data_IF_988309598054
#
_entry.id   IF_988309598054
#
_cell.length_a   1.000
_cell.length_b   1.000
_cell.length_c   1.000
_cell.angle_alpha   90.00
_cell.angle_beta   90.00
_cell.angle_gamma   90.00
#
_symmetry.space_group_name_H-M   'P 1'
#
loop_
_entity.id
_entity.type
_entity.pdbx_description
1 polymer ?
#
# COMPACT_ATOMS: atom_id res chain seq x y z
N UNK A 1 8.25 10.75 3.56
CA UNK A 1 8.56 10.50 5.49
C UNK A 1 8.29 8.97 5.27
N UNK A 2 8.81 9.15 6.83
CA UNK A 2 9.05 7.08 7.18
C UNK A 2 8.42 6.97 7.88
N UNK A 3 7.98 5.47 7.62
CA UNK A 3 5.98 5.13 7.88
C UNK A 3 6.03 4.75 9.36
N UNK A 4 7.59 4.71 9.68
CA UNK A 4 7.17 4.26 11.63
C UNK A 4 8.39 5.54 12.24
N UNK A 5 8.08 6.54 12.12
CA UNK A 5 9.06 7.43 12.77
C UNK A 5 9.50 7.85 14.15
N UNK A 6 8.42 6.68 14.97
CA UNK A 6 8.44 6.34 16.47
C UNK A 6 9.35 4.80 16.13
N UNK A 7 9.43 4.27 15.02
CA UNK A 7 10.70 3.16 15.61
C UNK A 7 11.98 3.60 14.96
N UNK A 8 12.03 4.14 14.21
CA UNK A 8 13.13 4.69 13.32
C UNK A 8 15.21 5.05 13.95
N UNK A 9 14.50 5.08 15.49
CA UNK A 9 15.59 4.97 16.24
C UNK A 9 15.80 4.42 17.40
N UNK A 10 15.05 3.24 17.63
CA UNK A 10 15.26 1.96 18.68
C UNK A 10 16.67 1.39 18.39
N UNK A 11 17.73 1.19 19.75
CA UNK A 11 18.51 0.50 19.17
C UNK A 11 18.21 -0.76 19.41
N UNK A 12 17.29 -0.88 20.16
CA UNK A 12 16.65 -2.60 20.12
C UNK A 12 16.32 -3.12 19.50
N UNK A 13 15.76 -3.02 18.01
CA UNK A 13 14.75 -3.58 17.27
C UNK A 13 15.84 -2.55 15.40
N UNK A 14 15.97 -4.16 15.27
CA UNK A 14 16.89 -3.67 14.08
C UNK A 14 15.81 -3.99 12.98
N UNK A 15 15.78 -3.19 11.85
CA UNK A 15 14.65 -3.21 11.12
C UNK A 15 15.37 -4.60 9.84
N UNK A 16 14.56 -5.68 9.51
CA UNK A 16 15.28 -6.89 9.19
C UNK A 16 14.79 -6.84 8.05
N UNK A 17 15.23 -7.37 7.15
CA UNK A 17 15.30 -7.19 5.22
C UNK A 17 13.92 -8.12 5.32
N UNK A 18 12.86 -7.87 4.63
CA UNK A 18 12.00 -8.46 4.52
C UNK A 18 12.43 -9.91 3.75
N UNK A 19 12.07 -11.26 3.53
CA UNK A 19 12.39 -12.56 2.63
C UNK A 19 11.96 -11.99 1.21
N UNK A 20 12.45 -12.86 0.52
CA UNK A 20 11.88 -12.90 -0.85
C UNK A 20 10.61 -13.10 -1.03
N UNK A 21 10.09 -14.51 -0.50
CA UNK A 21 9.14 -14.60 -0.92
C UNK A 21 7.53 -13.49 -0.67
N UNK A 22 8.15 -13.18 0.13
CA UNK A 22 6.76 -11.79 0.63
C UNK A 22 6.67 -10.17 -0.11
N UNK A 23 7.70 -10.09 -1.02
CA UNK A 23 8.15 -9.02 -1.81
C UNK A 23 7.28 -9.23 -2.71
N UNK A 24 5.99 -8.24 -3.23
CA UNK A 24 5.53 -7.50 -3.93
C UNK A 24 5.94 -6.77 -5.42
N UNK A 25 5.91 -6.91 -6.51
CA UNK A 25 5.91 -5.91 -7.82
C UNK A 25 5.08 -4.85 -7.52
N UNK A 26 5.83 -3.59 -7.85
CA UNK A 26 4.91 -2.57 -7.95
C UNK A 26 3.95 -2.45 -9.03
N UNK A 27 2.77 -1.82 -8.83
CA UNK A 27 1.06 -2.66 -9.66
C UNK A 27 1.37 -1.43 -10.94
N UNK A 28 1.42 -2.30 -11.67
CA UNK A 28 1.06 -1.59 -13.27
C UNK A 28 0.08 -2.06 -14.05
N UNK A 29 -0.87 -2.71 -13.58
CA UNK A 29 -2.38 -2.73 -14.09
C UNK A 29 -3.11 -1.79 -14.51
N UNK A 30 -4.02 -2.10 -15.75
CA UNK A 30 -4.42 -0.88 -16.22
C UNK A 30 -5.57 -0.70 -14.37
N UNK A 31 -6.65 -2.18 -14.37
CA UNK A 31 -7.63 -1.83 -13.38
C UNK A 31 -7.18 -1.17 -11.73
N UNK A 32 -5.72 -1.11 -11.06
CA UNK A 32 -5.37 -0.15 -10.58
C UNK A 32 -5.23 1.50 -11.26
N UNK A 33 -4.89 1.12 -12.15
CA UNK A 33 -4.87 3.18 -12.79
C UNK A 33 -6.11 3.44 -12.53
N UNK A 34 -7.19 2.95 -13.31
CA UNK A 34 -8.71 3.01 -13.14
C UNK A 34 -9.56 3.12 -11.80
N UNK A 35 -8.62 2.10 -10.93
CA UNK A 35 -9.43 2.45 -9.39
C UNK A 35 -8.84 3.70 -8.56
N UNK A 36 -7.41 4.33 -9.28
CA UNK A 36 -6.81 5.09 -8.51
C UNK A 36 -7.22 6.74 -8.89
N UNK A 37 -7.39 6.38 -9.88
CA UNK A 37 -8.20 7.72 -10.34
C UNK A 37 -9.50 7.80 -9.78
N UNK A 38 -10.66 7.27 -9.93
CA UNK A 38 -12.09 7.33 -9.02
C UNK A 38 -11.66 7.72 -7.69
N UNK A 39 -10.83 7.05 -6.78
CA UNK A 39 -10.17 7.08 -5.65
C UNK A 39 -9.90 8.50 -5.62
N UNK A 40 -8.32 8.87 -6.29
CA UNK A 40 -8.03 10.67 -6.16
C UNK A 40 -9.56 11.78 -6.92
N UNK A 41 -9.97 11.15 -7.82
CA UNK A 41 -10.89 12.38 -8.36
C UNK A 41 -12.26 12.75 -7.43
N UNK A 42 -12.27 11.88 -6.47
CA UNK A 42 -13.62 12.00 -5.61
C UNK A 42 -12.96 12.43 -3.91
N UNK A 43 -11.65 12.35 -3.74
CA UNK A 43 -10.96 12.71 -2.54
C UNK A 43 -11.73 12.00 -1.59
N UNK A 44 -11.32 10.45 -2.15
CA UNK A 44 -11.62 9.64 -1.33
C UNK A 44 -10.48 8.89 -0.51
N UNK A 45 -10.80 8.53 1.03
CA UNK A 45 -10.05 7.75 1.56
C UNK A 45 -9.84 5.98 2.03
N UNK A 46 -9.10 5.49 1.51
CA UNK A 46 -9.01 3.60 1.26
C UNK A 46 -7.87 3.45 2.55
N UNK A 47 -7.99 2.39 3.45
CA UNK A 47 -7.28 1.54 3.92
C UNK A 47 -6.20 1.21 3.39
N UNK A 48 -6.69 0.19 1.80
CA UNK A 48 -5.51 0.07 1.03
C UNK A 48 -4.32 1.25 0.88
N UNK A 49 -4.33 2.27 0.19
CA UNK A 49 -3.75 3.61 0.14
C UNK A 49 -2.84 3.91 1.84
N UNK A 50 -3.89 4.40 2.76
CA UNK A 50 -3.39 4.45 4.07
C UNK A 50 -1.81 3.48 5.07
N UNK A 51 -2.77 1.96 4.49
CA UNK A 51 -2.04 1.01 5.36
C UNK A 51 -0.96 0.95 4.44
N UNK A 52 -0.40 1.48 3.39
CA UNK A 52 0.65 0.80 2.82
C UNK A 52 0.24 -0.15 2.33
N UNK A 53 -0.98 -1.15 1.56
CA UNK A 53 -0.82 -2.53 1.72
C UNK A 53 -0.56 -3.00 0.46
N UNK A 54 0.17 -4.27 0.76
CA UNK A 54 1.34 -4.92 -0.63
C UNK A 54 -0.10 -5.10 -1.79
N UNK A 55 -0.72 -5.27 -1.30
CA UNK A 55 -2.29 -6.09 -2.03
C UNK A 55 -2.90 -5.60 -2.92
N UNK A 56 -2.59 -4.06 -2.89
CA UNK A 56 -3.43 -3.09 -3.72
C UNK A 56 -3.43 -2.88 -5.22
N UNK A 57 -2.32 -3.84 -5.78
CA UNK A 57 -2.43 -3.79 -6.61
C UNK A 57 -3.34 -4.48 -7.60
N UNK A 58 -3.20 -5.79 -6.78
CA UNK A 58 -3.98 -7.14 -7.10
C UNK A 58 -5.58 -6.62 -6.77
N UNK A 59 -6.06 -6.28 -5.48
CA UNK A 59 -7.36 -6.16 -5.23
C UNK A 59 -7.63 -4.87 -6.22
N UNK A 60 -7.19 -3.83 -6.70
CA UNK A 60 -7.92 -2.99 -7.52
C UNK A 60 -7.78 -3.56 -8.79
N UNK A 61 -6.85 -4.18 -9.11
CA UNK A 61 -7.50 -4.81 -10.39
C UNK A 61 -8.93 -5.82 -11.01
N UNK A 62 -9.27 -6.23 -9.62
CA UNK A 62 -10.28 -6.70 -9.75
C UNK A 62 -11.50 -5.91 -9.04
N UNK A 63 -11.33 -4.39 -8.82
CA UNK A 63 -12.35 -3.16 -8.64
C UNK A 63 -12.93 -3.68 -7.34
N UNK A 64 -12.00 -4.15 -6.02
CA UNK A 64 -12.21 -4.42 -4.85
C UNK A 64 -11.10 -3.13 -4.05
N UNK A 65 -12.20 -2.86 -3.54
CA UNK A 65 -11.53 -1.20 -2.40
C UNK A 65 -12.30 -1.19 -1.03
N UNK A 66 -11.45 -1.36 -0.15
CA UNK A 66 -12.04 -0.96 1.27
C UNK A 66 -11.80 0.34 1.70
N UNK A 67 -13.01 0.98 2.48
CA UNK A 67 -13.13 2.55 2.63
C UNK A 67 -12.66 2.45 4.57
N UNK A 68 -12.18 3.94 4.93
CA UNK A 68 -12.43 3.86 6.15
C UNK A 68 -12.80 5.02 6.59
#
# INVERSE_FOLDING_TARGET
RPRHPEKAHRPDQEVLRKPDWIRVKAPVSKGYAETREIVKSHKLVTVCEEAGCPNIGECWDKKHATFM
#
